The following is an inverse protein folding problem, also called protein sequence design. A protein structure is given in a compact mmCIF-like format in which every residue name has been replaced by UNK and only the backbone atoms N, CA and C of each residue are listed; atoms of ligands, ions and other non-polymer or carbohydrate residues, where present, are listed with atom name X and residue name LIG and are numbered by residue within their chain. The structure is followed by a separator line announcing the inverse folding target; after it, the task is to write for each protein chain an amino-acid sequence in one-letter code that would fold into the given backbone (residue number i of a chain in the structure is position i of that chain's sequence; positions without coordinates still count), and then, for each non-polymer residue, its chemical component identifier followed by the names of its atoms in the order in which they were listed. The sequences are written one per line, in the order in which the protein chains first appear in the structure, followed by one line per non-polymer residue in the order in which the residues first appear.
data_IF_752739264944
#
_entry.id   IF_752739264944
#
_cell.length_a   1.000
_cell.length_b   1.000
_cell.length_c   1.000
_cell.angle_alpha   90.00
_cell.angle_beta   90.00
_cell.angle_gamma   90.00
#
_symmetry.space_group_name_H-M   'P 1'
#
loop_
_entity.id
_entity.type
_entity.pdbx_description
1 polymer ?
#
# COMPACT_ATOMS: atom_id res chain seq x y z
N UNK A 1 30.23 -2.08 7.78
CA UNK A 1 28.82 -2.53 8.31
C UNK A 1 27.59 -1.90 8.99
N UNK A 2 27.46 -1.27 7.92
CA UNK A 2 26.10 -0.16 8.27
C UNK A 2 25.00 -1.18 8.95
N UNK A 3 25.01 -1.75 9.79
CA UNK A 3 23.36 -2.32 10.83
C UNK A 3 22.82 -1.42 11.26
N UNK A 4 21.78 -1.05 10.55
CA UNK A 4 20.68 -0.37 11.91
C UNK A 4 20.72 -1.16 13.45
N UNK A 5 20.55 -0.35 14.12
CA UNK A 5 19.78 -1.62 15.47
C UNK A 5 18.57 -0.43 15.64
N UNK A 6 17.57 -1.24 16.29
CA UNK A 6 16.19 -1.14 16.81
C UNK A 6 16.14 0.72 17.60
N UNK A 7 17.08 0.79 18.06
CA UNK A 7 17.34 2.15 18.68
C UNK A 7 17.85 3.45 18.07
N UNK A 8 18.31 3.07 16.44
CA UNK A 8 18.19 3.86 15.83
C UNK A 8 17.43 4.47 14.82
N UNK A 9 15.52 3.81 15.24
CA UNK A 9 14.71 4.26 14.31
C UNK A 9 14.01 5.20 15.52
N UNK A 10 13.28 6.03 14.52
CA UNK A 10 12.64 6.89 15.37
C UNK A 10 11.35 6.49 15.59
N UNK A 11 11.08 5.15 16.06
CA UNK A 11 9.61 4.69 15.77
C UNK A 11 8.58 5.37 17.49
N UNK A 12 7.33 6.02 17.11
CA UNK A 12 6.59 6.51 17.42
C UNK A 12 5.52 5.41 18.13
N UNK A 13 5.13 5.21 19.36
CA UNK A 13 4.43 3.99 19.74
C UNK A 13 3.18 4.68 20.45
N UNK A 14 1.71 3.77 19.53
CA UNK A 14 0.84 4.32 20.07
C UNK A 14 0.01 3.89 20.76
N UNK A 15 -1.34 3.25 21.13
CA UNK A 15 -1.79 2.38 21.75
C UNK A 15 -2.43 1.32 21.37
N UNK A 16 -2.25 1.41 19.60
CA UNK A 16 -2.92 0.18 18.70
C UNK A 16 -1.67 -0.41 17.54
N UNK A 17 -1.05 0.94 17.73
CA UNK A 17 0.30 0.56 16.17
C UNK A 17 1.32 1.56 16.74
N UNK A 18 2.45 0.60 16.02
CA UNK A 18 3.57 1.93 16.02
C UNK A 18 3.68 2.55 14.45
N UNK A 19 4.46 3.52 14.30
CA UNK A 19 5.02 4.28 13.39
C UNK A 19 6.03 4.86 12.72
N UNK A 20 6.64 4.57 11.99
CA UNK A 20 7.84 5.10 11.22
C UNK A 20 7.40 6.18 10.59
N UNK A 21 7.64 7.22 11.18
CA UNK A 21 7.35 8.42 10.70
C UNK A 21 8.05 8.51 9.41
N UNK A 22 7.86 9.31 8.20
CA UNK A 22 8.55 10.26 7.14
C UNK A 22 8.12 11.49 7.07
N UNK A 23 9.26 12.39 6.22
CA UNK A 23 9.13 13.91 6.13
C UNK A 23 9.53 14.27 4.96
N UNK A 24 9.28 15.11 4.61
CA UNK A 24 9.56 15.93 2.99
C UNK A 24 11.01 15.89 2.64
N UNK A 25 11.98 15.56 3.54
CA UNK A 25 13.51 15.40 3.01
C UNK A 25 13.68 13.83 2.86
N UNK A 26 12.61 12.76 2.82
CA UNK A 26 12.66 11.75 2.35
C UNK A 26 12.57 11.90 0.79
N UNK A 27 12.39 13.05 0.21
CA UNK A 27 12.12 13.23 -1.64
C UNK A 27 13.89 13.15 -2.07
N UNK A 28 14.59 14.07 -1.21
CA UNK A 28 15.78 14.25 -1.89
C UNK A 28 16.83 12.74 -1.20
N UNK A 29 16.57 12.05 -0.55
CA UNK A 29 16.69 10.41 -0.31
C UNK A 29 17.02 9.85 -1.89
N UNK A 30 15.64 9.85 -2.89
CA UNK A 30 15.74 9.50 -4.05
C UNK A 30 16.99 10.09 -4.90
N UNK A 31 17.93 10.99 -5.00
CA UNK A 31 18.73 11.91 -5.40
C UNK A 31 20.06 11.32 -4.81
N UNK A 32 19.89 11.44 -3.65
CA UNK A 32 20.91 10.49 -2.77
C UNK A 32 21.30 9.06 -3.14
N UNK A 33 20.49 8.11 -2.89
CA UNK A 33 20.50 6.80 -3.54
C UNK A 33 20.68 6.67 -5.00
N UNK A 34 20.81 7.34 -6.08
CA UNK A 34 21.74 7.35 -6.85
C UNK A 34 23.04 6.04 -6.83
N UNK A 35 23.70 7.05 -6.27
CA UNK A 35 24.84 6.86 -6.78
C UNK A 35 25.27 5.32 -5.39
N UNK A 36 23.97 5.17 -4.39
CA UNK A 36 24.43 4.14 -3.30
C UNK A 36 24.26 2.48 -4.19
N UNK A 37 25.18 1.88 -3.72
CA UNK A 37 25.01 0.40 -4.49
C UNK A 37 24.60 -0.23 -3.18
N UNK A 38 23.63 -0.88 -4.20
CA UNK A 38 21.93 -1.94 -3.04
C UNK A 38 21.16 -0.74 -2.48
N UNK A 39 21.11 0.25 -3.46
CA UNK A 39 20.15 1.25 -2.94
C UNK A 39 18.80 0.51 -3.22
N UNK A 40 18.35 -0.07 -3.55
CA UNK A 40 17.29 -0.74 -3.85
C UNK A 40 16.62 -1.75 -2.44
N UNK A 41 17.50 -2.08 -1.72
CA UNK A 41 17.47 -2.79 -0.38
C UNK A 41 17.51 -1.78 0.96
N UNK A 42 17.27 -0.50 0.55
CA UNK A 42 17.54 0.17 2.09
C UNK A 42 16.66 -0.53 2.63
N UNK A 43 15.23 -0.10 2.57
CA UNK A 43 14.12 -0.01 3.44
C UNK A 43 14.12 -1.12 4.34
N UNK A 44 14.51 -2.55 3.11
CA UNK A 44 14.82 -4.07 3.89
C UNK A 44 15.71 -4.11 5.08
N UNK A 45 16.85 -3.86 5.13
CA UNK A 45 18.26 -3.57 5.56
C UNK A 45 17.36 -2.71 7.30
N UNK A 46 16.71 -1.40 7.04
CA UNK A 46 16.21 -0.86 8.44
C UNK A 46 15.27 -1.27 8.60
N UNK A 47 14.23 -1.90 8.05
CA UNK A 47 13.04 -2.60 8.93
C UNK A 47 13.55 -4.15 9.05
N UNK A 48 14.66 -4.78 8.67
CA UNK A 48 15.39 -6.21 9.04
C UNK A 48 15.18 -6.36 10.88
N UNK A 49 15.92 -5.62 11.64
CA UNK A 49 15.96 -5.60 12.92
C UNK A 49 14.98 -5.44 14.09
N UNK A 50 14.02 -4.85 13.39
CA UNK A 50 12.44 -4.57 13.62
C UNK A 50 10.94 -5.62 13.33
N UNK A 51 11.27 -6.61 12.42
CA UNK A 51 10.26 -7.62 11.50
C UNK A 51 9.71 -7.90 12.59
N UNK A 52 10.67 -8.75 13.75
CA UNK A 52 10.36 -9.88 14.22
C UNK A 52 9.25 -9.41 15.58
N UNK A 53 9.24 -8.20 15.91
CA UNK A 53 8.58 -7.55 16.91
C UNK A 53 6.94 -7.28 16.42
N UNK A 54 6.56 -7.41 15.15
CA UNK A 54 5.29 -7.26 14.83
C UNK A 54 4.91 -7.93 13.77
N UNK A 55 3.82 -8.74 13.77
CA UNK A 55 2.69 -9.22 13.09
C UNK A 55 2.55 -9.11 11.53
N UNK A 56 2.25 -7.46 11.36
CA UNK A 56 2.44 -6.81 10.13
C UNK A 56 2.84 -5.32 10.22
N UNK A 57 3.70 -5.09 8.83
CA UNK A 57 4.37 -4.18 8.76
C UNK A 57 3.70 -3.46 7.61
N UNK A 58 2.67 -2.29 7.17
CA UNK A 58 2.09 -1.82 6.25
C UNK A 58 2.89 -0.62 5.66
N UNK A 59 3.26 -0.81 4.60
CA UNK A 59 4.39 0.64 3.90
C UNK A 59 3.62 0.93 3.09
N UNK A 60 3.20 2.62 3.54
CA UNK A 60 2.40 3.79 2.40
C UNK A 60 2.96 4.17 1.37
N UNK A 61 2.76 3.82 0.15
CA UNK A 61 3.75 4.32 -0.72
C UNK A 61 3.91 5.41 -1.21
N UNK A 62 4.84 6.71 -2.00
CA UNK A 62 4.39 7.73 -2.72
C UNK A 62 3.89 6.76 -4.44
N UNK A 63 2.96 7.73 -4.43
CA UNK A 63 2.31 7.33 -5.81
C UNK A 63 3.33 7.79 -7.31
N UNK A 64 4.25 7.05 -6.89
CA UNK A 64 5.50 7.35 -8.07
C UNK A 64 5.98 5.78 -8.29
N UNK A 65 6.87 5.35 -9.01
CA UNK A 65 7.44 4.14 -9.33
C UNK A 65 9.03 4.51 -9.38
N UNK A 66 9.41 5.47 -8.10
CA UNK A 66 10.62 5.95 -8.30
C UNK A 66 11.47 5.01 -7.31
N UNK A 67 12.67 5.11 -6.87
CA UNK A 67 13.55 3.97 -5.78
C UNK A 67 12.93 3.82 -4.80
N UNK A 68 12.31 5.02 -4.33
CA UNK A 68 11.17 4.36 -2.70
C UNK A 68 10.49 3.25 -2.78
N UNK A 69 9.38 3.43 -4.03
CA UNK A 69 8.52 2.26 -4.42
C UNK A 69 8.98 1.36 -4.44
N UNK A 70 10.21 0.76 -5.23
CA UNK A 70 11.35 -0.08 -5.57
C UNK A 70 11.68 -0.79 -4.31
N UNK A 71 12.33 -0.46 -3.12
CA UNK A 71 12.15 0.17 -2.03
C UNK A 71 11.60 -0.81 -1.24
N UNK A 72 10.06 -0.23 -1.28
CA UNK A 72 9.05 -1.18 -0.68
C UNK A 72 8.68 -2.37 -1.52
N UNK A 73 8.96 -2.74 -2.44
CA UNK A 73 8.38 -3.76 -3.00
C UNK A 73 9.91 -4.85 -2.75
N UNK A 74 10.70 -4.26 -2.58
CA UNK A 74 11.91 -5.42 -2.03
C UNK A 74 12.16 -5.61 -0.69
N UNK A 75 11.68 -5.06 0.04
CA UNK A 75 11.42 -4.84 1.55
C UNK A 75 9.34 -5.49 1.92
N UNK A 76 9.01 -5.84 1.27
CA UNK A 76 7.54 -6.32 0.99
C UNK A 76 7.71 -7.94 0.78
N UNK A 77 6.79 -8.64 1.43
CA UNK A 77 6.04 -10.01 0.77
C UNK A 77 4.96 -9.84 -0.03
N UNK A 78 4.08 -9.03 0.23
CA UNK A 78 2.57 -8.77 -0.55
C UNK A 78 2.61 -7.10 -1.41
N UNK A 79 1.90 -7.28 -1.99
CA UNK A 79 1.56 -5.60 -2.94
C UNK A 79 0.35 -5.81 -2.78
N UNK A 80 -0.69 -4.80 -2.19
CA UNK A 80 -2.28 -4.49 -2.70
C UNK A 80 -2.33 -3.03 -3.38
N UNK A 81 -2.76 -3.21 -4.44
CA UNK A 81 -3.09 -2.22 -5.35
C UNK A 81 -4.39 -1.28 -5.58
N UNK A 82 -4.23 -0.08 -4.74
CA UNK A 82 -5.51 0.56 -4.52
C UNK A 82 -5.56 1.18 -6.00
N UNK A 83 -6.71 0.72 -6.73
CA UNK A 83 -7.16 1.59 -8.05
C UNK A 83 -8.22 2.31 -7.99
N UNK A 84 -8.56 3.64 -8.42
CA UNK A 84 -9.55 4.69 -8.24
C UNK A 84 -10.61 4.12 -9.68
N UNK A 85 -11.69 3.81 -8.61
CA UNK A 85 -12.55 3.61 -9.68
C UNK A 85 -13.38 4.97 -10.74
N UNK A 86 -12.78 5.86 -10.58
CA UNK A 86 -13.22 6.97 -10.97
C UNK A 86 -12.54 7.68 -12.47
N UNK A 87 -10.69 7.35 -12.72
CA UNK A 87 -10.11 7.63 -13.20
C UNK A 87 -9.63 6.55 -14.15
N UNK A 88 -9.89 7.14 -15.56
CA UNK A 88 -9.37 5.80 -16.71
C UNK A 88 -7.93 6.09 -16.97
N UNK A 89 -6.82 6.97 -16.17
CA UNK A 89 -5.56 7.06 -16.26
C UNK A 89 -4.91 6.24 -15.00
N UNK A 90 -6.08 6.00 -14.05
CA UNK A 90 -5.73 4.91 -13.06
C UNK A 90 -5.12 3.51 -13.66
N UNK A 91 -5.85 3.23 -14.67
CA UNK A 91 -5.72 2.30 -15.58
C UNK A 91 -3.88 1.93 -16.12
N UNK A 92 -3.97 2.67 -16.44
CA UNK A 92 -2.10 2.80 -17.04
C UNK A 92 -1.57 3.11 -16.10
N UNK A 93 -1.42 3.44 -14.87
CA UNK A 93 -0.32 3.49 -13.85
C UNK A 93 -0.65 1.91 -13.23
N UNK A 94 -1.46 1.77 -12.73
CA UNK A 94 -1.84 0.04 -12.33
C UNK A 94 -1.13 -0.84 -13.27
N UNK A 95 -1.19 -0.59 -14.78
CA UNK A 95 0.01 -1.51 -15.89
C UNK A 95 1.57 -1.24 -15.55
N UNK A 96 1.70 -0.01 -15.19
CA UNK A 96 3.34 0.23 -15.02
C UNK A 96 3.33 -0.10 -13.52
N UNK A 97 2.60 -0.33 -12.48
CA UNK A 97 3.00 -0.51 -11.34
C UNK A 97 3.05 -2.12 -11.55
N UNK A 98 2.63 -2.60 -12.10
CA UNK A 98 2.26 -4.28 -12.27
C UNK A 98 3.77 -4.55 -12.81
N UNK A 99 4.04 -3.82 -14.20
CA UNK A 99 5.48 -4.01 -14.88
C UNK A 99 6.70 -4.06 -13.65
N UNK A 100 6.55 -2.64 -12.56
CA UNK A 100 7.37 -2.62 -12.02
C UNK A 100 7.50 -3.69 -10.88
N UNK A 101 6.54 -4.32 -10.28
CA UNK A 101 6.58 -5.42 -9.39
C UNK A 101 7.38 -6.41 -9.90
N UNK A 102 6.89 -7.14 -11.24
CA UNK A 102 7.35 -7.98 -11.84
C UNK A 102 8.70 -8.45 -11.95
N UNK A 103 9.19 -6.98 -12.62
CA UNK A 103 10.51 -6.62 -12.89
C UNK A 103 11.07 -6.60 -11.03
N UNK A 104 10.75 -6.25 -10.00
CA UNK A 104 11.37 -6.70 -8.79
C UNK A 104 11.73 -7.81 -8.58
N UNK A 105 10.46 -8.31 -8.59
CA UNK A 105 10.36 -10.30 -8.36
C UNK A 105 10.96 -10.41 -9.11
N UNK A 106 11.55 -10.65 -10.32
CA UNK A 106 12.52 -11.39 -11.38
C UNK A 106 13.62 -10.86 -10.82
N UNK A 107 14.38 -10.08 -10.55
CA UNK A 107 15.69 -9.25 -10.24
C UNK A 107 16.26 -9.62 -8.99
N UNK A 108 15.07 -8.98 -7.90
CA UNK A 108 15.64 -8.52 -6.36
C UNK A 108 14.68 -9.25 -4.99
N UNK A 109 13.77 -9.37 -5.01
CA UNK A 109 12.71 -9.91 -4.26
C UNK A 109 11.61 -11.15 -5.18
N UNK A 110 12.13 -12.72 -5.36
CA UNK A 110 11.18 -13.51 -5.98
C UNK A 110 10.26 -13.89 -5.39
N UNK A 111 10.11 -13.89 -4.02
CA UNK A 111 9.05 -14.18 -3.11
C UNK A 111 7.96 -13.03 -2.97
N UNK A 112 8.13 -11.68 -3.50
CA UNK A 112 6.76 -10.79 -3.84
C UNK A 112 5.45 -11.40 -4.66
N UNK A 113 4.70 -10.77 -4.11
CA UNK A 113 3.40 -11.23 -4.51
C UNK A 113 2.38 -10.20 -4.48
N UNK A 114 1.40 -10.08 -5.47
CA UNK A 114 0.26 -8.86 -5.69
C UNK A 114 -1.07 -10.07 -4.75
N UNK A 115 -0.80 -9.44 -3.53
CA UNK A 115 -2.20 -10.17 -3.11
C UNK A 115 -3.71 -9.92 -3.38
N UNK A 116 -3.70 -8.72 -4.84
CA UNK A 116 -4.75 -8.35 -5.15
C UNK A 116 -5.00 -6.39 -5.47
N UNK A 117 -5.70 -6.87 -6.22
CA UNK A 117 -6.08 -5.21 -6.30
C UNK A 117 -7.46 -4.73 -5.60
N UNK A 118 -7.97 -2.82 -5.17
CA UNK A 118 -9.16 -3.10 -4.38
C UNK A 118 -9.14 -1.51 -4.82
N UNK A 119 -10.91 -1.76 -4.99
CA UNK A 119 -11.29 -0.46 -5.92
C UNK A 119 -11.90 0.45 -4.95
N UNK A 120 -11.77 1.67 -5.21
CA UNK A 120 -11.55 2.46 -4.46
C UNK A 120 -12.15 3.46 -4.56
N UNK A 121 -12.86 4.37 -3.90
CA UNK A 121 -13.87 5.75 -4.10
C UNK A 121 -15.00 5.33 -5.11
N UNK A 122 -15.91 4.21 -5.08
CA UNK A 122 -16.45 3.55 -5.81
C UNK A 122 -17.60 4.17 -5.58
N UNK A 123 -18.54 4.85 -6.55
CA UNK A 123 -20.01 5.06 -6.76
C UNK A 123 -20.83 4.14 -7.42
N UNK A 124 -21.47 3.31 -6.95
CA UNK A 124 -22.22 2.03 -8.09
C UNK A 124 -23.48 2.93 -8.91
N UNK A 125 -23.42 4.12 -8.89
CA UNK A 125 -24.49 4.89 -9.71
C UNK A 125 -23.70 5.27 -10.64
N UNK A 126 -22.55 5.79 -10.59
CA UNK A 126 -21.83 6.24 -11.82
C UNK A 126 -21.74 4.99 -12.99
N UNK A 127 -21.86 5.21 -14.27
CA UNK A 127 -21.61 4.28 -15.16
C UNK A 127 -19.86 3.93 -15.59
N UNK A 128 -19.40 5.33 -15.41
CA UNK A 128 -17.65 5.17 -15.58
C UNK A 128 -17.27 4.11 -14.31
N UNK A 129 -17.64 4.52 -13.11
CA UNK A 129 -17.41 3.36 -11.99
C UNK A 129 -17.14 2.11 -12.01
N UNK A 130 -18.53 1.67 -13.19
CA UNK A 130 -19.04 0.50 -13.25
C UNK A 130 -17.85 -0.15 -14.09
N UNK A 131 -17.81 0.69 -15.48
CA UNK A 131 -16.77 -0.08 -16.40
C UNK A 131 -15.38 0.06 -16.08
N UNK A 132 -15.07 0.71 -15.15
CA UNK A 132 -13.78 1.16 -14.46
C UNK A 132 -13.35 -0.81 -13.63
N UNK A 133 -14.55 -0.40 -13.13
CA UNK A 133 -14.56 -1.56 -11.45
C UNK A 133 -14.50 -3.48 -12.58
N UNK A 134 -15.60 -3.17 -13.88
CA UNK A 134 -15.34 -4.31 -14.47
C UNK A 134 -14.17 -4.67 -15.44
N UNK A 135 -13.66 -3.70 -15.82
CA UNK A 135 -12.41 -3.74 -16.78
C UNK A 135 -11.34 -4.08 -15.46
N UNK A 136 -11.25 -3.77 -14.63
CA UNK A 136 -9.81 -4.46 -13.48
C UNK A 136 -10.46 -6.02 -13.34
N UNK A 137 -11.94 -6.14 -12.61
CA UNK A 137 -12.37 -7.43 -12.37
C UNK A 137 -11.86 -8.48 -13.37
N UNK A 138 -11.73 -8.38 -14.78
CA UNK A 138 -11.76 -9.14 -15.89
C UNK A 138 -10.10 -8.99 -16.57
N UNK A 139 -9.43 -8.49 -15.67
CA UNK A 139 -7.86 -8.44 -15.46
C UNK A 139 -7.19 -9.37 -15.21
N UNK A 140 -6.63 -10.87 -15.66
CA UNK A 140 -6.08 -11.65 -15.56
C UNK A 140 -5.14 -12.02 -14.85
N UNK A 141 -4.17 -10.40 -14.31
CA UNK A 141 -3.03 -10.52 -14.26
C UNK A 141 -2.65 -10.22 -12.27
N UNK A 142 -4.15 -9.84 -11.75
CA UNK A 142 -4.62 -9.93 -10.40
C UNK A 142 -5.88 -10.15 -10.12
N UNK A 143 -5.99 -10.43 -9.34
CA UNK A 143 -6.98 -11.11 -8.48
C UNK A 143 -7.53 -9.91 -7.80
N UNK A 144 -8.43 -9.33 -7.68
CA UNK A 144 -9.69 -8.24 -7.41
C UNK A 144 -10.09 -8.53 -6.27
N UNK A 145 -10.03 -8.03 -5.25
CA UNK A 145 -10.75 -8.24 -3.70
C UNK A 145 -12.53 -7.91 -4.27
N UNK A 146 -13.22 -9.07 -3.69
CA UNK A 146 -14.33 -8.73 -3.23
C UNK A 146 -15.11 -7.75 -2.47
N UNK A 147 -14.12 -6.93 -1.93
CA UNK A 147 -14.82 -5.49 -1.16
C UNK A 147 -14.05 -4.43 -1.67
N UNK A 148 -15.39 -3.86 -1.92
CA UNK A 148 -14.86 -2.12 -2.69
C UNK A 148 -14.91 -1.03 -1.40
N UNK A 149 -14.03 -0.24 -1.75
CA UNK A 149 -14.20 0.61 -1.10
C UNK A 149 -15.45 1.53 -1.83
N UNK A 150 -16.40 2.34 -0.84
CA UNK A 150 -17.35 3.11 -1.54
C UNK A 150 -16.69 4.97 -1.54
N UNK A 151 -16.94 5.69 -2.26
CA UNK A 151 -16.86 7.08 -1.72
C UNK A 151 -17.91 7.39 -1.31
N UNK A 152 -17.25 8.42 -0.23
CA UNK A 152 -17.88 9.05 1.41
C UNK A 152 -16.97 10.42 1.68
N UNK A 153 -18.02 11.33 1.64
CA UNK A 153 -17.80 12.58 2.45
C UNK A 153 -17.46 12.25 3.86
N UNK A 154 -17.64 11.05 4.58
CA UNK A 154 -17.50 10.84 5.89
C UNK A 154 -15.94 10.60 5.72
N UNK A 155 -15.56 10.40 4.78
CA UNK A 155 -13.64 10.10 5.07
C UNK A 155 -13.34 11.80 4.90
N UNK A 156 -13.82 12.13 4.07
CA UNK A 156 -13.05 13.65 4.50
C UNK A 156 -13.24 14.15 5.25
N UNK A 157 -14.25 13.95 6.07
CA UNK A 157 -14.54 14.61 7.27
C UNK A 157 -13.31 14.08 7.96
N UNK A 158 -13.38 12.59 8.46
CA UNK A 158 -12.73 12.23 9.10
C UNK A 158 -11.30 12.71 9.35
N UNK A 159 -10.59 13.33 8.02
CA UNK A 159 -9.59 13.10 7.56
C UNK A 159 -9.35 14.84 8.08
N UNK A 160 -10.12 15.92 7.68
CA UNK A 160 -10.14 16.90 8.34
C UNK A 160 -9.70 17.11 10.02
N UNK A 161 -10.76 16.16 10.92
CA UNK A 161 -10.61 15.85 11.83
C UNK A 161 -9.07 15.48 12.45
N UNK A 162 -8.33 14.66 11.82
CA UNK A 162 -7.47 13.93 11.81
C UNK A 162 -7.83 12.89 13.10
N UNK A 163 -8.57 12.17 12.56
CA UNK A 163 -9.16 10.70 12.54
C UNK A 163 -9.14 9.33 11.75
N UNK A 164 -9.33 8.33 12.16
CA UNK A 164 -9.52 7.58 11.16
C UNK A 164 -11.07 7.42 10.62
N UNK A 165 -11.29 6.79 9.83
CA UNK A 165 -12.98 6.63 9.66
C UNK A 165 -13.78 6.02 10.47
N UNK A 166 -12.47 4.81 10.97
CA UNK A 166 -13.45 4.20 12.29
C UNK A 166 -13.40 4.52 13.81
N UNK A 167 -12.69 5.54 13.53
CA UNK A 167 -13.15 6.49 14.87
C UNK A 167 -13.93 7.68 14.63
N UNK A 168 -14.28 8.12 13.51
CA UNK A 168 -15.29 9.26 12.55
C UNK A 168 -16.55 8.39 12.29
N UNK A 169 -16.44 7.51 11.77
CA UNK A 169 -18.35 7.18 11.75
C UNK A 169 -17.54 5.13 11.95
N UNK A 170 -17.74 4.55 12.68
CA UNK A 170 -18.07 3.33 13.64
C UNK A 170 -18.45 2.23 12.66
N UNK A 171 -19.51 2.44 12.47
CA UNK A 171 -20.97 1.87 11.67
C UNK A 171 -21.01 2.12 10.23
N UNK A 172 -20.26 3.15 9.89
CA UNK A 172 -20.47 3.40 8.58
C UNK A 172 -20.18 2.38 7.26
N UNK A 173 -20.47 2.58 6.36
CA UNK A 173 -20.01 1.90 4.87
C UNK A 173 -18.48 2.10 4.89
N UNK A 174 -17.72 2.77 4.75
CA UNK A 174 -16.43 2.95 4.62
C UNK A 174 -15.62 2.40 5.70
N UNK A 175 -16.06 2.20 7.16
CA UNK A 175 -15.65 1.65 7.85
C UNK A 175 -15.92 -0.21 8.34
N UNK A 176 -17.16 -0.36 7.96
CA UNK A 176 -17.54 -1.47 7.27
C UNK A 176 -16.71 -2.30 6.27
N UNK A 177 -16.56 -1.74 5.19
CA UNK A 177 -15.58 -2.06 3.69
C UNK A 177 -14.33 -2.26 3.90
N UNK A 178 -13.69 -1.39 5.24
CA UNK A 178 -12.53 -1.44 5.49
C UNK A 178 -11.84 -2.83 6.29
N UNK A 179 -12.99 -3.07 7.06
CA UNK A 179 -12.89 -4.47 8.08
C UNK A 179 -13.12 -5.78 7.10
N UNK A 180 -14.20 -5.31 6.41
CA UNK A 180 -14.32 -6.74 4.97
C UNK A 180 -12.81 -6.95 4.36
N UNK A 181 -12.36 -5.50 3.86
CA UNK A 181 -11.26 -5.72 3.21
C UNK A 181 -9.92 -6.23 4.33
N UNK A 182 -9.66 -6.28 5.46
CA UNK A 182 -9.16 -6.46 6.29
C UNK A 182 -8.86 -8.12 6.10
N UNK A 183 -10.76 -8.49 6.52
CA UNK A 183 -10.79 -9.85 6.95
C UNK A 183 -10.48 -10.52 5.20
N UNK A 184 -10.75 -10.16 4.15
CA UNK A 184 -10.29 -11.04 2.88
C UNK A 184 -8.60 -10.70 2.72
N UNK A 185 -8.00 -9.88 2.78
CA UNK A 185 -6.68 -9.92 2.79
C UNK A 185 -6.20 -11.21 3.62
N UNK A 186 -6.29 -10.80 5.42
CA UNK A 186 -6.00 -12.10 5.89
C UNK A 186 -5.96 -13.50 5.26
N UNK A 187 -7.64 -13.49 5.14
CA UNK A 187 -7.96 -14.80 4.07
C UNK A 187 -7.17 -15.03 3.24
N UNK A 188 -6.66 -14.28 2.39
CA UNK A 188 -5.78 -14.63 1.49
C UNK A 188 -4.46 -14.81 1.75
N UNK A 189 -4.24 -14.29 2.85
CA UNK A 189 -2.67 -14.66 3.36
C UNK A 189 -2.51 -16.11 4.05
N UNK A 190 -3.99 -16.74 4.05
CA UNK A 190 -4.22 -18.26 4.42
C UNK A 190 -3.65 -17.91 6.47
N UNK A 191 -4.16 -17.64 6.40
CA UNK A 191 -4.30 -17.10 8.41
C UNK A 191 -6.05 -16.54 8.42
#
# INVERSE_FOLDING_TARGET
NNSFTPSDLAIIHTDKFDVLPSNIELSNLELALVSVIGREGVLKRILEPIKSNYDYIIIDTLPSLGILTVNSFVASDYVIVPVLAKDYYSLQGFDALLQSVELTRRCINPNLKVLGDVITMYDGRNKNDNIISETIRNDERTETFNTVIPLSTKAAEANRMGKTILQHDPQGKVATAYRELADEMLNRMGE
#
